data_IF_387029655219
#
_entry.id   IF_387029655219
#
_cell.length_a   1.000
_cell.length_b   1.000
_cell.length_c   1.000
_cell.angle_alpha   90.00
_cell.angle_beta   90.00
_cell.angle_gamma   90.00
#
_symmetry.space_group_name_H-M   'P 1'
#
loop_
_entity.id
_entity.type
_entity.pdbx_description
1 polymer ?
#
# COMPACT_ATOMS: atom_id res chain seq x y z
N UNK A 1 32.22 -30.28 41.91
CA UNK A 1 32.23 -28.78 41.11
C UNK A 1 31.89 -29.33 39.77
N UNK A 2 31.17 -28.37 38.92
CA UNK A 2 31.13 -28.10 37.71
C UNK A 2 30.20 -29.21 36.50
N UNK A 3 29.58 -28.92 36.03
CA UNK A 3 28.65 -27.81 36.07
C UNK A 3 27.86 -28.50 34.72
N UNK A 4 26.25 -28.17 34.96
CA UNK A 4 25.42 -28.62 33.96
C UNK A 4 25.45 -27.69 33.03
N UNK A 5 25.56 -27.70 32.02
CA UNK A 5 25.17 -26.93 30.22
C UNK A 5 23.68 -27.33 30.07
N UNK A 6 23.43 -25.71 30.21
CA UNK A 6 21.32 -25.80 29.78
C UNK A 6 21.55 -25.83 28.39
N UNK A 7 21.75 -26.74 27.64
CA UNK A 7 21.25 -26.50 25.86
C UNK A 7 20.00 -25.64 25.82
N UNK A 8 20.53 -24.58 25.52
CA UNK A 8 19.69 -23.10 24.80
C UNK A 8 18.73 -23.86 23.45
N UNK A 9 17.59 -24.61 23.69
CA UNK A 9 16.96 -25.27 22.52
C UNK A 9 16.69 -23.72 21.29
N UNK A 10 17.17 -23.46 20.41
CA UNK A 10 16.71 -22.50 19.28
C UNK A 10 15.28 -22.75 18.75
N UNK A 11 14.02 -22.93 19.19
CA UNK A 11 13.14 -23.32 18.19
C UNK A 11 13.14 -22.32 16.81
N UNK A 12 13.65 -23.33 16.13
CA UNK A 12 13.50 -22.47 14.51
C UNK A 12 11.95 -22.55 14.33
N UNK A 13 11.04 -21.64 14.33
CA UNK A 13 9.74 -21.51 13.98
C UNK A 13 10.27 -21.47 12.60
N UNK A 14 9.34 -22.50 11.49
CA UNK A 14 9.42 -22.57 10.24
C UNK A 14 8.38 -21.48 9.75
N UNK A 15 9.53 -20.56 9.26
CA UNK A 15 9.25 -19.62 8.09
C UNK A 15 8.49 -20.35 6.78
N UNK A 16 7.21 -20.13 6.87
CA UNK A 16 6.63 -20.90 5.78
C UNK A 16 6.77 -20.70 4.64
N UNK A 17 6.90 -21.28 3.19
CA UNK A 17 6.83 -20.10 1.84
C UNK A 17 6.56 -18.81 1.63
N UNK A 18 7.29 -18.08 1.51
CA UNK A 18 6.74 -16.56 0.86
C UNK A 18 6.48 -16.92 -0.49
N UNK A 19 4.95 -16.48 -0.18
CA UNK A 19 4.18 -17.23 -1.55
C UNK A 19 5.06 -15.36 -2.09
N UNK A 20 5.63 -15.58 -3.76
CA UNK A 20 5.85 -14.85 -4.56
C UNK A 20 4.52 -14.31 -5.34
N UNK A 21 4.53 -13.09 -5.16
CA UNK A 21 2.72 -12.62 -6.21
C UNK A 21 3.65 -11.96 -7.17
N UNK A 22 3.83 -12.54 -8.80
CA UNK A 22 4.81 -11.89 -9.70
C UNK A 22 3.78 -10.77 -10.30
N UNK A 23 2.56 -11.33 -10.28
CA UNK A 23 1.28 -10.28 -11.07
C UNK A 23 0.65 -8.75 -9.98
N UNK A 24 1.27 -9.15 -8.54
CA UNK A 24 0.96 -7.57 -7.75
C UNK A 24 0.61 -8.15 -6.24
N UNK A 25 0.72 -7.22 -5.21
CA UNK A 25 0.24 -7.84 -3.92
C UNK A 25 -1.04 -8.26 -3.52
N UNK A 26 -1.30 -8.86 -2.51
CA UNK A 26 -2.39 -10.08 -2.96
C UNK A 26 -3.54 -8.75 -1.91
N UNK A 27 -4.87 -8.92 -2.95
CA UNK A 27 -6.05 -7.85 -3.07
C UNK A 27 -6.84 -7.58 -1.38
N UNK A 28 -6.45 -8.62 -0.58
CA UNK A 28 -6.82 -8.72 0.97
C UNK A 28 -6.15 -7.91 1.60
N UNK A 29 -4.72 -7.73 1.38
CA UNK A 29 -4.11 -7.50 2.52
C UNK A 29 -3.82 -5.71 1.86
N UNK A 30 -4.87 -5.16 1.00
CA UNK A 30 -5.09 -3.55 0.92
C UNK A 30 -5.70 -3.02 2.49
N UNK A 31 -6.41 -4.10 2.78
CA UNK A 31 -7.63 -3.45 4.00
C UNK A 31 -7.18 -4.11 5.67
N UNK A 32 -6.28 -5.46 5.50
CA UNK A 32 -5.81 -5.97 6.82
C UNK A 32 -5.09 -5.08 7.38
N UNK A 33 -5.17 -4.90 8.81
CA UNK A 33 -4.38 -4.50 9.87
C UNK A 33 -2.52 -4.69 9.38
N UNK A 34 -2.27 -5.76 9.12
CA UNK A 34 -0.86 -6.18 8.69
C UNK A 34 -0.50 -6.22 7.34
N UNK A 35 -1.69 -5.92 6.42
CA UNK A 35 -1.30 -5.16 4.75
C UNK A 35 -0.12 -5.50 4.48
N UNK A 36 0.65 -5.19 3.74
CA UNK A 36 2.42 -5.20 3.63
C UNK A 36 3.56 -6.10 4.67
N UNK A 37 2.91 -6.01 5.85
CA UNK A 37 4.17 -6.67 6.89
C UNK A 37 3.57 -7.64 6.92
N UNK A 38 2.33 -8.36 6.51
CA UNK A 38 2.55 -9.64 6.75
C UNK A 38 3.29 -10.99 6.23
N UNK A 39 3.69 -10.16 4.71
CA UNK A 39 4.97 -11.06 4.97
C UNK A 39 6.14 -10.24 4.86
N UNK A 40 6.37 -8.82 4.62
CA UNK A 40 7.46 -8.54 4.75
C UNK A 40 7.24 -7.39 6.23
N UNK A 41 7.97 -8.38 7.17
CA UNK A 41 7.84 -7.76 8.63
C UNK A 41 9.47 -8.02 9.10
N UNK A 42 10.34 -7.58 8.69
CA UNK A 42 11.25 -7.31 9.35
C UNK A 42 11.65 -6.05 10.17
N UNK A 43 10.67 -4.98 10.27
CA UNK A 43 9.95 -3.90 10.77
C UNK A 43 8.95 -3.53 10.89
N UNK A 44 8.18 -3.14 11.53
CA UNK A 44 7.22 -2.19 11.49
C UNK A 44 7.04 -1.10 10.44
N UNK A 45 5.77 -0.67 9.78
CA UNK A 45 5.66 0.18 9.30
C UNK A 45 6.27 1.62 9.79
N UNK A 46 6.79 2.24 8.52
CA UNK A 46 7.17 3.63 8.36
C UNK A 46 5.64 4.66 8.16
N UNK A 47 5.14 4.56 9.62
CA UNK A 47 3.29 5.76 9.43
C UNK A 47 3.71 6.94 9.28
N UNK A 48 2.65 7.82 8.07
CA UNK A 48 2.78 9.18 7.73
C UNK A 48 4.33 9.56 7.28
N UNK A 49 5.30 8.83 6.84
CA UNK A 49 6.52 9.22 6.21
C UNK A 49 6.45 10.08 5.15
N UNK A 50 7.00 10.93 5.00
CA UNK A 50 6.67 12.10 3.64
C UNK A 50 7.30 11.22 2.25
N UNK A 51 8.40 10.53 2.07
CA UNK A 51 8.33 9.30 1.71
C UNK A 51 7.32 8.59 0.82
N UNK A 52 6.34 8.78 1.42
CA UNK A 52 4.88 8.10 0.62
C UNK A 52 3.68 9.22 0.91
N UNK A 53 3.05 9.57 -0.73
CA UNK A 53 2.13 10.52 -0.76
C UNK A 53 1.46 9.97 -1.51
N UNK A 54 0.10 10.71 -1.86
CA UNK A 54 -1.03 10.75 -2.49
C UNK A 54 -0.91 12.40 -2.79
N UNK A 55 -1.27 12.59 -4.50
CA UNK A 55 -1.36 13.48 -4.84
C UNK A 55 -2.18 13.73 -5.82
N UNK A 56 -2.70 15.01 -5.95
CA UNK A 56 -4.46 15.05 -6.91
C UNK A 56 -5.62 14.76 -6.35
N UNK A 57 -5.62 13.69 -5.04
CA UNK A 57 -7.35 13.90 -4.17
C UNK A 57 -7.24 15.12 -3.25
N UNK A 58 -8.73 15.66 -3.62
CA UNK A 58 -9.11 16.96 -2.89
C UNK A 58 -9.16 16.53 -1.47
N UNK A 59 -9.50 17.53 -0.50
CA UNK A 59 -9.95 17.75 1.29
C UNK A 59 -11.00 17.12 1.24
N UNK A 60 -11.95 17.44 0.02
CA UNK A 60 -13.42 17.64 0.18
C UNK A 60 -14.08 16.81 -1.30
N UNK A 61 -14.95 16.19 -1.45
CA UNK A 61 -15.70 16.09 -2.75
C UNK A 61 -17.28 15.61 -2.93
N UNK A 62 -17.43 16.16 -4.09
CA UNK A 62 -18.60 15.93 -4.25
C UNK A 62 -19.31 15.03 -4.88
N UNK A 63 -20.87 14.03 -4.55
CA UNK A 63 -20.64 13.11 -5.43
C UNK A 63 -20.91 12.59 -6.96
N UNK A 64 -20.17 11.69 -7.02
CA UNK A 64 -20.09 11.53 -8.60
C UNK A 64 -18.69 11.97 -9.03
N UNK A 65 -18.44 12.82 -8.51
CA UNK A 65 -16.86 13.56 -9.45
C UNK A 65 -15.47 12.64 -9.43
N UNK A 66 -15.23 12.93 -10.56
CA UNK A 66 -14.14 12.20 -10.63
C UNK A 66 -12.71 12.67 -10.61
N UNK A 67 -11.43 11.75 -9.92
CA UNK A 67 -10.19 12.99 -9.63
C UNK A 67 -8.64 11.73 -10.36
N UNK A 68 -7.72 12.34 -11.25
CA UNK A 68 -7.37 11.47 -11.37
C UNK A 68 -6.54 11.82 -10.28
N UNK A 69 -5.29 11.05 -9.36
CA UNK A 69 -4.62 11.08 -8.63
C UNK A 69 -3.25 10.13 -9.03
N UNK A 70 -1.62 10.35 -8.02
CA UNK A 70 -0.72 9.83 -7.94
C UNK A 70 -0.54 9.08 -6.83
N UNK A 71 -0.07 8.11 -6.60
CA UNK A 71 0.58 7.25 -5.33
C UNK A 71 2.23 7.48 -5.76
N UNK A 72 2.70 8.20 -5.11
CA UNK A 72 4.34 8.18 -5.11
C UNK A 72 5.11 7.88 -3.90
N UNK A 73 5.89 6.84 -3.80
CA UNK A 73 7.34 6.67 -2.94
C UNK A 73 8.62 6.63 -3.59
N UNK A 74 9.29 7.47 -2.64
CA UNK A 74 10.88 7.80 -2.91
C UNK A 74 11.65 7.71 -1.94
N UNK A 75 12.40 6.12 -1.77
CA UNK A 75 13.40 5.83 -1.04
C UNK A 75 14.59 5.86 -1.82
N UNK A 76 15.74 5.95 -0.85
CA UNK A 76 17.01 5.88 -1.78
C UNK A 76 17.48 4.17 -1.64
N UNK A 77 17.17 3.59 -0.89
CA UNK A 77 17.56 2.02 -0.96
C UNK A 77 16.53 1.01 -1.63
N UNK A 78 15.66 1.50 -2.83
CA UNK A 78 14.90 0.91 -3.30
C UNK A 78 15.18 0.54 -4.34
N UNK A 79 15.03 -0.74 -4.67
CA UNK A 79 15.88 -1.06 -6.16
C UNK A 79 13.97 -1.41 -6.77
N UNK A 80 13.14 -2.16 -6.27
CA UNK A 80 11.96 -1.99 -6.88
C UNK A 80 10.93 -1.70 -5.45
N UNK A 81 9.42 -1.37 -6.23
CA UNK A 81 8.49 -0.68 -5.21
C UNK A 81 7.20 -1.31 -5.77
N UNK A 82 6.08 -1.51 -4.69
CA UNK A 82 4.46 -1.68 -4.90
C UNK A 82 4.09 -0.98 -3.57
N UNK A 83 2.47 -1.30 -3.62
CA UNK A 83 1.82 -0.44 -3.44
C UNK A 83 0.28 -1.35 -3.08
N UNK A 84 -0.16 -0.96 -2.24
CA UNK A 84 -1.66 -1.53 -1.96
C UNK A 84 -3.00 -0.35 -1.41
N UNK A 85 -3.68 -0.02 -1.92
CA UNK A 85 -4.81 1.20 -1.98
C UNK A 85 -6.03 0.60 -1.44
N UNK A 86 -6.66 1.12 -0.45
CA UNK A 86 -8.28 0.90 -0.51
C UNK A 86 -9.04 2.02 0.09
N UNK A 87 -10.03 2.46 -0.91
CA UNK A 87 -11.21 3.71 0.21
C UNK A 87 -12.51 2.97 0.26
N UNK A 88 -12.40 3.35 1.72
CA UNK A 88 -13.62 2.76 2.30
C UNK A 88 -14.44 4.00 3.33
N UNK A 89 -15.73 3.75 2.49
CA UNK A 89 -16.82 4.58 3.94
C UNK A 89 -16.94 3.79 4.76
N UNK A 90 -17.83 4.15 5.72
CA UNK A 90 -18.71 3.53 7.03
C UNK A 90 -19.20 2.31 6.76
N UNK A 91 -19.18 2.13 5.28
CA UNK A 91 -20.55 0.90 4.78
C UNK A 91 -19.32 0.35 3.83
N UNK A 92 -18.25 0.18 3.81
CA UNK A 92 -17.50 -0.75 2.65
C UNK A 92 -16.52 0.12 2.04
N UNK A 93 -17.00 -0.40 0.56
CA UNK A 93 -15.60 0.54 -0.27
C UNK A 93 -16.71 1.71 -0.79
N UNK A 94 -15.32 2.80 -1.17
CA UNK A 94 -15.77 4.34 -1.59
C UNK A 94 -15.58 4.08 -2.86
N UNK A 95 -16.37 4.27 -3.60
CA UNK A 95 -16.09 4.50 -5.13
C UNK A 95 -15.83 3.51 -6.14
N UNK A 96 -15.06 4.06 -7.00
CA UNK A 96 -14.41 3.14 -8.06
C UNK A 96 -12.97 3.90 -8.50
N UNK A 97 -12.05 2.99 -8.38
CA UNK A 97 -10.88 3.15 -8.61
C UNK A 97 -10.66 2.83 -10.44
N UNK A 98 -9.83 3.12 -10.95
CA UNK A 98 -9.35 2.91 -12.47
C UNK A 98 -8.10 3.25 -12.44
N UNK A 99 -6.89 2.11 -12.80
CA UNK A 99 -5.75 2.42 -13.77
C UNK A 99 -5.60 3.46 -14.71
N UNK A 100 -4.62 3.91 -14.76
CA UNK A 100 -4.37 5.01 -15.93
C UNK A 100 -3.37 4.40 -16.97
N UNK A 101 -2.80 2.99 -16.32
CA UNK A 101 -1.79 2.47 -17.44
C UNK A 101 -1.50 0.95 -16.65
N UNK A 102 -0.68 0.23 -17.59
CA UNK A 102 -0.72 -1.38 -16.83
C UNK A 102 0.52 -1.00 -15.29
N UNK A 103 0.91 -0.23 -15.46
CA UNK A 103 1.65 -0.27 -13.82
C UNK A 103 0.96 -0.67 -12.44
N UNK A 104 -0.49 -0.31 -12.92
CA UNK A 104 -1.60 -0.56 -11.87
C UNK A 104 -2.76 -1.32 -12.33
N UNK A 105 -3.21 -1.99 -11.25
CA UNK A 105 -4.89 -2.34 -11.41
C UNK A 105 -5.82 -2.39 -10.69
N UNK A 106 -6.69 -1.98 -10.66
CA UNK A 106 -7.83 -1.64 -9.86
C UNK A 106 -8.90 -2.48 -9.96
N UNK A 107 -9.72 -2.93 -8.72
CA UNK A 107 -11.11 -3.68 -8.49
C UNK A 107 -11.37 -2.76 -7.59
N UNK A 108 -12.63 -2.33 -7.71
CA UNK A 108 -13.61 -1.47 -6.76
C UNK A 108 -13.23 -0.45 -6.44
N UNK A 109 -12.89 -0.16 -5.11
CA UNK A 109 -12.01 0.56 -4.37
C UNK A 109 -11.10 0.38 -4.01
N UNK A 110 -10.34 -0.86 -4.76
CA UNK A 110 -8.98 -0.99 -4.15
C UNK A 110 -8.31 -0.63 -5.80
N UNK A 111 -6.86 -0.51 -5.06
CA UNK A 111 -6.11 -0.49 -6.48
C UNK A 111 -4.14 -1.34 -5.75
N UNK A 112 -3.68 -1.49 -6.68
CA UNK A 112 -2.12 -2.51 -6.37
C UNK A 112 -1.31 -2.13 -7.95
N UNK A 113 -0.39 -1.77 -7.49
CA UNK A 113 0.83 -2.24 -8.28
C UNK A 113 1.30 -3.41 -9.24
N UNK A 114 1.67 -3.20 -10.11
CA UNK A 114 1.84 -4.62 -11.39
C UNK A 114 3.51 -5.05 -11.27
N UNK A 115 3.72 -5.47 -11.86
CA UNK A 115 5.14 -5.75 -12.25
C UNK A 115 5.29 -4.93 -13.39
N UNK A 116 5.00 -4.29 -14.09
CA UNK A 116 5.69 -3.19 -14.81
C UNK A 116 5.42 -1.83 -14.13
N UNK A 117 4.58 -1.97 -13.16
CA UNK A 117 4.96 -0.51 -12.29
C UNK A 117 5.63 -0.56 -11.30
N UNK A 118 6.75 -1.82 -10.71
CA UNK A 118 7.47 -2.36 -10.10
C UNK A 118 9.03 -1.49 -10.10
N UNK A 119 9.30 -1.43 -11.23
CA UNK A 119 10.25 -0.43 -11.50
C UNK A 119 10.69 1.44 -10.88
N UNK A 120 12.11 1.54 -10.76
CA UNK A 120 12.05 2.83 -10.05
C UNK A 120 12.85 3.84 -11.16
N UNK A 121 12.59 4.91 -11.08
CA UNK A 121 12.37 5.82 -12.29
C UNK A 121 13.69 6.96 -11.83
N UNK A 122 14.14 7.10 -12.94
CA UNK A 122 15.39 8.03 -12.94
C UNK A 122 15.50 9.22 -12.11
N UNK A 123 14.45 9.46 -10.59
CA UNK A 123 15.38 10.00 -9.64
C UNK A 123 15.04 9.21 -8.49
N UNK A 124 15.36 8.39 -8.35
CA UNK A 124 15.23 6.98 -6.81
C UNK A 124 13.80 7.33 -6.31
N UNK A 125 12.78 6.82 -7.60
CA UNK A 125 11.57 7.44 -6.94
C UNK A 125 10.60 6.42 -8.26
N UNK A 126 8.94 6.08 -7.62
CA UNK A 126 8.05 5.33 -8.11
C UNK A 126 7.29 6.88 -8.44
N UNK A 127 6.32 6.93 -9.48
CA UNK A 127 4.63 7.21 -9.34
C UNK A 127 3.89 6.42 -10.22
N UNK A 128 2.71 6.00 -9.44
CA UNK A 128 1.97 5.15 -10.08
C UNK A 128 0.40 6.13 -10.35
N UNK A 129 -0.35 6.23 -11.54
CA UNK A 129 -1.04 7.26 -11.38
C UNK A 129 -2.69 6.35 -11.86
N UNK A 130 -3.10 6.85 -10.77
CA UNK A 130 -5.14 6.48 -10.74
C UNK A 130 -6.11 7.50 -11.42
N UNK A 131 -7.06 6.53 -11.23
CA UNK A 131 -8.49 7.82 -11.69
C UNK A 131 -9.92 7.13 -9.96
N UNK A 132 -10.14 8.24 -9.71
CA UNK A 132 -11.03 7.64 -8.89
C UNK A 132 -12.48 8.32 -9.17
N UNK A 133 -13.42 8.02 -8.96
CA UNK A 133 -14.78 8.00 -9.02
C UNK A 133 -15.09 8.18 -7.62
N UNK A 134 -15.79 8.99 -7.42
CA UNK A 134 -16.13 9.29 -5.53
C UNK A 134 -18.18 8.65 -6.02
N UNK A 135 -18.24 8.04 -4.36
CA UNK A 135 -19.61 7.71 -4.94
C UNK A 135 -20.83 8.19 -5.29
N UNK A 136 -21.77 7.83 -5.72
CA UNK A 136 -22.97 8.81 -5.86
C UNK A 136 -23.63 9.53 -4.87
N UNK A 137 -23.11 8.77 -3.66
CA UNK A 137 -23.83 9.11 -2.28
C UNK A 137 -22.62 9.11 -1.18
N UNK A 138 -22.75 10.01 -0.26
CA UNK A 138 -21.04 10.30 0.51
C UNK A 138 -21.88 10.53 1.54
N UNK A 139 -22.21 9.45 2.77
CA UNK A 139 -22.68 9.75 4.21
C UNK A 139 -21.91 10.45 4.83
N UNK A 140 -20.87 10.30 4.90
CA UNK A 140 -19.15 10.45 5.92
C UNK A 140 -18.15 10.40 5.17
N UNK A 141 -17.18 10.84 6.16
CA UNK A 141 -15.61 10.47 5.51
C UNK A 141 -15.50 9.51 4.80
N UNK A 142 -14.72 9.53 3.61
CA UNK A 142 -13.92 8.32 2.86
C UNK A 142 -12.39 8.46 3.23
N UNK A 143 -12.24 7.44 4.34
CA UNK A 143 -10.88 6.65 4.29
C UNK A 143 -10.17 6.41 3.69
N UNK A 144 -9.02 6.49 3.06
CA UNK A 144 -8.07 6.16 1.97
C UNK A 144 -6.87 5.35 2.63
N UNK A 145 -6.90 4.33 2.91
CA UNK A 145 -5.81 3.11 3.77
C UNK A 145 -4.63 2.91 2.80
N UNK A 146 -3.51 3.06 2.27
CA UNK A 146 -1.87 2.80 1.72
C UNK A 146 -1.11 2.34 2.22
N UNK A 147 -0.58 1.24 1.75
CA UNK A 147 0.61 0.56 2.02
C UNK A 147 1.21 0.77 0.71
N UNK A 148 2.77 0.64 1.23
CA UNK A 148 3.86 0.43 0.23
C UNK A 148 5.15 -0.05 0.32
N UNK A 149 5.67 -1.06 -0.27
CA UNK A 149 7.44 -1.66 -0.35
C UNK A 149 8.05 -0.78 -0.94
N UNK A 150 9.01 -0.28 -0.35
CA UNK A 150 10.62 -0.02 -0.51
C UNK A 150 11.37 -1.61 -0.66
N UNK A 151 11.61 -2.35 -1.61
CA UNK A 151 12.07 -3.58 -1.56
C UNK A 151 13.63 -3.22 -2.18
N UNK A 152 14.59 -4.37 -1.15
CA UNK A 152 15.76 -4.20 -1.56
C UNK A 152 16.23 -4.78 -3.24
N UNK A 153 15.52 -5.39 -3.68
CA UNK A 153 15.76 -6.39 -4.75
C UNK A 153 16.44 -7.47 -4.49
N UNK A 154 16.31 -8.22 -3.90
CA UNK A 154 17.12 -9.62 -3.52
C UNK A 154 16.38 -10.58 -3.68
N UNK A 155 14.99 -10.24 -4.00
CA UNK A 155 14.17 -11.32 -4.01
C UNK A 155 13.54 -11.94 -2.88
N UNK A 156 14.30 -11.62 -2.14
CA UNK A 156 13.24 -11.73 -0.46
C UNK A 156 12.65 -11.34 0.16
N UNK A 157 11.49 -11.26 1.27
CA UNK A 157 10.71 -10.29 1.75
C UNK A 157 11.29 -9.67 3.07
N UNK A 158 12.65 -9.76 3.13
CA UNK A 158 13.61 -9.26 4.72
C UNK A 158 14.09 -8.37 3.76
N UNK A 159 15.20 -6.84 5.02
CA UNK A 159 15.66 -5.83 4.38
C UNK A 159 14.52 -5.40 3.89
N UNK A 160 13.50 -5.27 3.59
CA UNK A 160 12.36 -4.29 2.54
C UNK A 160 11.87 -2.85 3.94
N UNK A 161 11.76 -1.97 2.88
CA UNK A 161 11.28 -1.00 4.10
C UNK A 161 9.83 -1.01 3.75
N UNK A 162 8.46 -1.02 4.38
CA UNK A 162 7.35 -0.79 4.64
C UNK A 162 6.94 0.35 5.18
N UNK A 163 6.38 1.37 4.22
CA UNK A 163 5.75 2.57 4.66
C UNK A 163 4.04 2.59 4.73
N UNK A 164 3.13 3.53 5.25
CA UNK A 164 1.81 3.26 5.58
C UNK A 164 1.45 4.20 5.86
N UNK A 165 0.46 5.40 5.03
CA UNK A 165 -0.59 6.10 5.05
C UNK A 165 -1.68 5.82 5.14
N UNK A 166 -2.61 6.32 5.88
CA UNK A 166 -3.72 7.08 5.92
C UNK A 166 -4.55 8.67 6.24
N UNK A 167 -5.29 8.82 5.51
CA UNK A 167 -5.97 9.74 5.13
C UNK A 167 -7.60 9.81 4.72
N UNK A 168 -7.81 10.98 4.81
CA UNK A 168 -9.56 10.86 4.89
C UNK A 168 -10.06 12.05 3.65
N UNK A 169 -10.72 11.81 3.12
CA UNK A 169 -11.66 12.80 2.44
C UNK A 169 -13.23 13.15 2.74
N UNK A 170 -13.26 14.43 3.14
CA UNK A 170 -14.74 14.72 3.61
C UNK A 170 -15.98 15.01 2.70
N UNK A 171 -17.16 14.78 2.64
CA UNK A 171 -18.11 15.24 1.89
C UNK A 171 -17.75 16.94 1.74
N UNK A 172 -17.73 17.47 0.21
CA UNK A 172 -18.48 18.81 0.23
C UNK A 172 -19.58 19.19 1.20
N UNK A 173 -19.48 20.52 1.67
CA UNK A 173 -21.16 21.07 2.46
C UNK A 173 -22.16 21.34 1.35
N UNK A 174 -23.23 20.53 1.66
CA UNK A 174 -24.13 21.27 1.01
C UNK A 174 -24.34 22.54 1.30
N UNK A 175 -25.03 23.11 0.01
CA UNK A 175 -25.23 24.36 -0.17
C UNK A 175 -26.55 24.83 -0.12
#
# INVERSE_FOLDING_TARGET
MSRSLAALLLVLAPAGPAAAYPDGPPWEAAEDVAGCTACHSDGGPLVGDSALRIVGLPQRVTPGERHRFHVRLTDPGMRRAGYLLALRAERGAAGTLAACDDRSEALAAKARSTAAGSGVEGGGGVDWCLAWQAPEAIAGTIRIILWANAANGDDSPFGDRIYRLESSIAPAAER
#
